data_IF_016597443676
#
_entry.id   IF_016597443676
#
_cell.length_a   1.000
_cell.length_b   1.000
_cell.length_c   1.000
_cell.angle_alpha   90.00
_cell.angle_beta   90.00
_cell.angle_gamma   90.00
#
_symmetry.space_group_name_H-M   'P 1'
#
loop_
_entity.id
_entity.type
_entity.pdbx_description
1 polymer ?
#
# COMPACT_ATOMS: atom_id res chain seq x y z
N UNK A 1 -14.57 -12.62 6.76
CA UNK A 1 -14.01 -12.60 8.28
C UNK A 1 -14.79 -12.23 9.13
N UNK A 2 -14.71 -13.04 10.33
CA UNK A 2 -15.68 -13.03 11.35
C UNK A 2 -14.76 -11.99 12.45
N UNK A 3 -13.98 -11.41 12.26
CA UNK A 3 -12.70 -10.02 12.96
C UNK A 3 -13.47 -9.33 12.14
N UNK A 4 -13.47 -8.89 11.08
CA UNK A 4 -14.32 -7.68 10.37
C UNK A 4 -15.22 -7.15 10.91
N UNK A 5 -16.01 -6.68 11.91
CA UNK A 5 -16.90 -6.25 12.20
C UNK A 5 -17.62 -5.30 10.96
N UNK A 6 -19.41 -5.44 11.08
CA UNK A 6 -19.63 -4.99 9.37
C UNK A 6 -20.27 -3.54 10.06
N UNK A 7 -19.64 -2.53 11.11
CA UNK A 7 -19.86 -1.61 11.26
C UNK A 7 -18.41 -0.98 11.36
N UNK A 8 -17.11 -1.55 11.53
CA UNK A 8 -16.11 -1.14 11.15
C UNK A 8 -15.72 -0.20 9.92
N UNK A 9 -15.13 0.84 10.45
CA UNK A 9 -14.84 1.83 9.34
C UNK A 9 -14.16 1.37 8.47
N UNK A 10 -13.34 0.36 7.86
CA UNK A 10 -12.46 -0.38 6.84
C UNK A 10 -13.62 -1.60 6.25
N UNK A 11 -14.73 -1.84 7.11
CA UNK A 11 -15.05 -3.16 6.45
C UNK A 11 -15.67 -3.00 4.95
N UNK A 12 -16.41 -1.77 4.01
CA UNK A 12 -16.50 -2.29 2.74
C UNK A 12 -15.25 -1.83 1.98
N UNK A 13 -13.85 -1.72 2.25
CA UNK A 13 -12.57 -1.64 1.95
C UNK A 13 -12.17 -2.54 1.67
N UNK A 14 -11.79 -3.18 3.07
CA UNK A 14 -11.29 -4.73 3.37
C UNK A 14 -12.19 -5.89 2.39
N UNK A 15 -13.36 -5.66 2.04
CA UNK A 15 -14.68 -6.38 1.55
C UNK A 15 -14.08 -6.24 -0.32
N UNK A 16 -13.97 -4.63 -0.52
CA UNK A 16 -13.41 -4.41 -2.07
C UNK A 16 -12.05 -5.04 -2.46
N UNK A 17 -11.12 -4.96 -1.69
CA UNK A 17 -9.44 -5.29 -1.90
C UNK A 17 -9.40 -6.28 -1.85
N UNK A 18 -10.10 -7.52 -0.84
CA UNK A 18 -11.14 -8.84 -0.96
C UNK A 18 -11.47 -9.54 -2.43
N UNK A 19 -12.56 -8.77 -2.71
CA UNK A 19 -13.39 -9.19 -3.99
C UNK A 19 -12.47 -9.17 -4.96
N UNK A 20 -11.28 -8.26 -4.71
CA UNK A 20 -10.53 -7.27 -6.56
C UNK A 20 -9.27 -8.80 -6.35
N UNK A 21 -8.93 -9.15 -5.27
CA UNK A 21 -8.05 -10.26 -5.18
C UNK A 21 -6.92 -9.49 -4.73
N UNK A 22 -6.63 -8.61 -4.51
CA UNK A 22 -5.49 -7.42 -3.72
C UNK A 22 -5.44 -7.76 -2.46
N UNK A 23 -5.92 -8.37 -1.87
CA UNK A 23 -5.64 -9.46 -0.56
C UNK A 23 -6.21 -10.49 0.13
N UNK A 24 -5.67 -11.04 1.24
CA UNK A 24 -6.19 -12.12 1.63
C UNK A 24 -6.28 -12.00 2.71
N UNK A 25 -7.08 -12.96 3.73
CA UNK A 25 -6.93 -12.99 5.25
C UNK A 25 -6.02 -13.79 5.43
N UNK A 26 -5.57 -14.02 6.75
CA UNK A 26 -4.54 -14.72 7.84
C UNK A 26 -5.00 -16.11 7.55
N UNK A 27 -7.01 -16.32 7.19
CA UNK A 27 -6.93 -17.63 7.25
C UNK A 27 -8.36 -17.66 6.56
N UNK A 28 -8.80 -18.57 6.24
CA UNK A 28 -10.04 -18.30 5.36
C UNK A 28 -11.46 -17.98 6.11
N UNK A 29 -11.21 -17.89 7.41
CA UNK A 29 -12.09 -16.82 7.90
C UNK A 29 -11.57 -15.63 8.74
N UNK A 30 -10.47 -15.06 9.08
CA UNK A 30 -9.64 -14.33 9.79
C UNK A 30 -8.45 -13.10 8.79
N UNK A 31 -8.94 -12.08 9.40
CA UNK A 31 -8.29 -11.08 8.33
C UNK A 31 -7.22 -10.75 9.01
N UNK A 32 -7.06 -10.34 10.41
CA UNK A 32 -6.76 -9.44 11.66
C UNK A 32 -6.12 -7.94 11.14
N UNK A 33 -7.31 -6.94 11.21
CA UNK A 33 -7.07 -5.86 10.83
C UNK A 33 -6.17 -4.51 11.35
N UNK A 34 -6.00 -5.42 12.72
CA UNK A 34 -5.40 -4.57 13.46
C UNK A 34 -3.86 -5.02 13.17
N UNK A 35 -3.56 -5.96 12.97
CA UNK A 35 -1.63 -6.50 12.74
C UNK A 35 -0.98 -5.66 11.39
N UNK A 36 0.30 -5.62 12.03
CA UNK A 36 1.26 -5.00 10.79
C UNK A 36 1.41 -5.34 10.07
N UNK A 37 1.78 -4.63 8.53
CA UNK A 37 1.98 -5.31 7.37
C UNK A 37 3.52 -5.38 7.28
N UNK A 38 3.74 -6.72 6.83
CA UNK A 38 5.64 -6.75 6.02
C UNK A 38 5.64 -6.29 4.93
N UNK A 39 6.77 -5.89 4.44
CA UNK A 39 7.58 -6.08 3.47
C UNK A 39 6.92 -6.95 2.41
N UNK A 40 7.24 -8.37 2.58
CA UNK A 40 6.51 -9.38 1.50
C UNK A 40 5.39 -8.76 1.27
N UNK A 41 4.46 -8.82 2.29
CA UNK A 41 2.75 -8.85 2.89
C UNK A 41 2.47 -7.37 1.15
N UNK A 42 3.04 -6.49 1.57
CA UNK A 42 3.06 -5.53 0.63
C UNK A 42 3.39 -5.80 -0.91
N UNK A 43 4.36 -6.10 -0.84
CA UNK A 43 4.82 -6.51 -2.00
C UNK A 43 3.98 -7.05 -2.87
N UNK A 44 3.70 -8.88 -2.32
CA UNK A 44 2.82 -9.28 -2.29
C UNK A 44 1.12 -8.93 -3.01
N UNK A 45 0.46 -7.94 -2.41
CA UNK A 45 -0.69 -7.32 -2.63
C UNK A 45 -0.30 -6.27 -3.54
N UNK A 46 0.81 -5.39 -4.23
CA UNK A 46 1.24 -5.02 -5.65
C UNK A 46 1.64 -5.57 -6.66
N UNK A 47 1.84 -6.69 -6.65
CA UNK A 47 2.53 -7.91 -7.42
C UNK A 47 0.86 -8.49 -8.02
N UNK A 48 -0.29 -8.75 -7.24
CA UNK A 48 -1.85 -9.48 -7.31
C UNK A 48 -2.06 -7.81 -8.24
N UNK A 49 -2.06 -6.69 -7.75
CA UNK A 49 -2.78 -5.20 -8.31
C UNK A 49 -2.23 -4.90 -9.29
N UNK A 50 -1.23 -5.58 -10.06
CA UNK A 50 -0.59 -5.54 -11.40
C UNK A 50 -0.74 -6.87 -12.13
N UNK A 51 -1.72 -7.57 -11.98
CA UNK A 51 -2.98 -8.85 -12.72
C UNK A 51 -1.58 -10.04 -12.72
N UNK A 52 -1.02 -10.25 -11.78
CA UNK A 52 -0.08 -11.01 -11.76
C UNK A 52 -0.57 -12.54 -10.87
N UNK A 53 -0.20 -13.14 -11.35
CA UNK A 53 -0.97 -14.86 -11.05
C UNK A 53 0.71 -15.21 -10.00
N UNK A 54 0.07 -15.55 -8.85
CA UNK A 54 1.34 -16.23 -7.75
C UNK A 54 0.96 -17.52 -8.28
N UNK A 55 2.38 -17.91 -8.26
CA UNK A 55 2.38 -19.38 -9.16
C UNK A 55 2.97 -20.60 -8.22
N UNK A 56 2.36 -21.37 -7.87
CA UNK A 56 2.40 -22.80 -7.04
C UNK A 56 4.19 -22.59 -6.78
N UNK A 57 4.71 -22.28 -5.58
CA UNK A 57 6.15 -22.03 -5.28
C UNK A 57 6.47 -23.74 -4.89
N UNK A 58 7.34 -24.38 -5.09
CA UNK A 58 8.02 -25.60 -4.69
C UNK A 58 8.83 -25.85 -4.14
N UNK A 59 9.61 -24.32 -3.62
CA UNK A 59 11.00 -23.88 -2.88
C UNK A 59 11.27 -22.71 -2.95
N UNK A 60 11.68 -22.28 -1.88
CA UNK A 60 11.97 -20.99 -1.17
C UNK A 60 11.01 -20.09 -0.30
N UNK A 61 10.98 -19.00 -0.54
CA UNK A 61 9.76 -18.28 0.01
C UNK A 61 8.77 -17.66 -1.00
N UNK A 62 7.63 -17.89 -0.14
CA UNK A 62 6.00 -17.54 -0.67
C UNK A 62 6.57 -16.52 -1.61
N UNK A 63 7.04 -15.18 -0.99
CA UNK A 63 6.77 -14.09 -1.91
C UNK A 63 8.03 -14.18 -2.80
N UNK A 64 8.94 -14.89 -2.44
CA UNK A 64 10.00 -14.73 -3.30
C UNK A 64 9.80 -13.89 -5.54
N UNK A 65 9.47 -14.64 -5.83
CA UNK A 65 8.67 -14.01 -7.00
C UNK A 65 7.61 -12.88 -7.10
N UNK A 66 7.15 -11.92 -6.05
CA UNK A 66 7.05 -11.13 -5.75
C UNK A 66 8.07 -9.66 -5.69
N UNK A 67 9.04 -10.52 -4.87
CA UNK A 67 9.79 -9.73 -4.33
C UNK A 67 10.95 -9.22 -5.55
N UNK A 68 11.24 -10.34 -6.49
CA UNK A 68 12.09 -10.20 -7.83
C UNK A 68 11.30 -9.46 -8.84
N UNK A 69 9.80 -9.76 -8.99
CA UNK A 69 9.06 -8.83 -9.95
C UNK A 69 9.28 -7.46 -9.38
N UNK A 70 9.29 -6.49 -8.14
CA UNK A 70 9.19 -5.44 -7.63
C UNK A 70 11.13 -4.78 -7.75
N UNK A 71 11.70 -6.08 -7.81
CA UNK A 71 13.07 -5.25 -8.03
C UNK A 71 13.42 -4.83 -9.36
N UNK A 72 12.58 -5.78 -10.43
CA UNK A 72 12.69 -5.50 -11.81
C UNK A 72 12.07 -4.55 -12.37
N UNK A 73 10.68 -3.98 -11.32
CA UNK A 73 10.21 -3.16 -12.03
C UNK A 73 10.74 -1.43 -11.13
N UNK A 74 12.28 -2.02 -10.15
CA UNK A 74 12.15 -0.40 -9.60
C UNK A 74 11.44 -0.35 -8.48
N UNK A 75 10.58 -1.12 -8.10
CA UNK A 75 9.12 -1.01 -6.79
C UNK A 75 10.11 -0.66 -5.52
N UNK A 76 10.92 -1.77 -5.86
CA UNK A 76 12.17 -2.12 -4.49
C UNK A 76 13.41 -1.78 -5.07
N UNK A 77 14.13 -1.03 -4.47
CA UNK A 77 15.37 -0.14 -5.24
C UNK A 77 16.30 0.55 -3.70
N UNK A 78 17.45 -0.13 -4.16
CA UNK A 78 18.47 0.31 -2.75
C UNK A 78 19.11 1.83 -3.00
N UNK A 79 18.56 2.09 -3.79
CA UNK A 79 19.03 3.86 -3.68
C UNK A 79 18.11 4.41 -2.69
N UNK A 80 17.03 4.05 -2.46
CA UNK A 80 16.22 4.85 -0.84
C UNK A 80 16.61 5.34 0.16
N UNK A 81 17.75 5.49 0.28
CA UNK A 81 18.20 5.75 1.61
C UNK A 81 17.78 4.62 2.42
N UNK A 82 17.66 3.63 2.43
CA UNK A 82 16.56 2.75 3.50
C UNK A 82 16.46 1.38 2.39
N UNK A 83 16.84 0.21 3.57
CA UNK A 83 17.12 -1.36 2.94
C UNK A 83 15.87 -2.06 2.74
N UNK A 84 15.21 -2.49 2.29
CA UNK A 84 14.28 -3.34 1.89
C UNK A 84 14.88 -4.68 2.60
N UNK A 85 13.47 -4.77 3.68
CA UNK A 85 13.35 -6.44 4.50
C UNK A 85 12.10 -7.05 4.51
N UNK A 86 11.95 -7.72 3.19
CA UNK A 86 10.37 -8.99 3.02
C UNK A 86 10.36 -8.98 4.93
N UNK A 87 10.21 -9.60 5.60
CA UNK A 87 10.00 -9.92 6.85
C UNK A 87 9.61 -8.94 8.12
N UNK A 88 10.38 -7.36 7.80
CA UNK A 88 10.02 -6.58 8.85
C UNK A 88 8.69 -5.93 8.17
N UNK A 89 8.35 -5.14 9.20
CA UNK A 89 6.99 -4.67 9.12
C UNK A 89 7.56 -3.49 8.93
N UNK A 90 6.81 -2.41 7.59
CA UNK A 90 6.76 -1.44 7.45
C UNK A 90 6.16 -0.21 8.38
N UNK A 91 7.40 0.68 8.45
CA UNK A 91 6.23 1.99 8.48
C UNK A 91 5.63 2.57 7.76
N UNK A 92 4.67 3.81 7.60
CA UNK A 92 3.82 4.16 7.02
C UNK A 92 4.77 5.01 5.61
N UNK A 93 5.52 5.55 6.20
CA UNK A 93 6.68 6.32 4.68
C UNK A 93 7.28 5.77 4.24
N UNK A 94 8.24 4.07 4.74
CA UNK A 94 8.73 2.72 3.82
C UNK A 94 7.52 2.40 2.86
N UNK A 95 6.01 2.11 3.43
CA UNK A 95 5.12 2.09 2.47
C UNK A 95 4.80 2.87 1.15
N UNK A 96 4.76 4.17 1.37
CA UNK A 96 4.55 5.27 0.76
C UNK A 96 5.82 5.10 -0.26
N UNK A 97 7.14 4.93 -0.03
CA UNK A 97 7.67 4.78 -1.03
C UNK A 97 7.81 3.91 -1.76
N UNK A 98 7.77 2.54 -1.25
CA UNK A 98 7.04 1.26 -2.57
C UNK A 98 5.69 1.51 -3.16
N UNK A 99 4.79 2.18 -2.49
CA UNK A 99 3.44 2.64 -3.33
C UNK A 99 3.73 3.45 -4.46
N UNK A 100 4.90 4.81 -4.03
CA UNK A 100 5.15 5.91 -4.92
C UNK A 100 6.01 5.49 -6.49
N UNK A 101 6.49 4.03 -5.93
CA UNK A 101 7.72 3.62 -7.18
C UNK A 101 6.35 2.84 -7.63
N UNK A 102 5.82 2.14 -7.32
CA UNK A 102 4.78 1.29 -8.05
C UNK A 102 4.05 2.38 -8.66
N UNK A 103 3.32 3.01 -8.33
CA UNK A 103 2.43 3.91 -9.52
C UNK A 103 3.20 4.78 -10.45
N UNK A 104 4.43 5.12 -10.07
CA UNK A 104 5.24 5.45 -11.44
C UNK A 104 5.52 4.43 -12.61
N UNK A 105 5.44 3.01 -11.42
CA UNK A 105 6.07 2.20 -13.12
C UNK A 105 4.15 2.02 -13.62
N UNK A 106 3.42 2.15 -13.16
CA UNK A 106 2.09 1.96 -13.52
C UNK A 106 2.04 3.56 -14.91
N UNK A 107 2.89 4.58 -14.89
CA UNK A 107 3.14 5.50 -15.91
C UNK A 107 2.03 6.57 -14.98
N UNK A 108 1.14 6.66 -13.73
CA UNK A 108 1.20 7.72 -13.05
C UNK A 108 1.80 8.94 -12.98
N UNK A 109 1.41 10.07 -13.25
CA UNK A 109 1.83 11.17 -13.35
C UNK A 109 1.52 12.21 -11.58
N UNK A 110 2.91 11.69 -11.10
CA UNK A 110 2.92 11.86 -9.40
C UNK A 110 3.82 14.02 -9.05
N UNK A 111 3.32 14.57 -10.35
CA UNK A 111 3.88 15.63 -10.27
C UNK A 111 2.92 17.12 -9.05
N UNK A 112 1.86 16.55 -8.95
CA UNK A 112 1.07 17.45 -7.74
C UNK A 112 1.84 17.27 -5.99
N UNK A 113 2.56 17.72 -6.31
CA UNK A 113 3.26 17.76 -4.70
C UNK A 113 2.52 18.91 -3.48
N UNK A 114 1.83 18.27 -2.08
CA UNK A 114 1.61 18.69 -1.42
C UNK A 114 2.63 19.78 -0.33
N UNK A 115 2.55 20.75 0.43
CA UNK A 115 3.89 21.24 0.94
C UNK A 115 3.68 20.65 2.38
N UNK A 116 3.12 19.67 2.64
CA UNK A 116 2.65 19.04 4.20
C UNK A 116 2.46 20.33 5.27
N UNK A 117 2.49 21.02 4.93
CA UNK A 117 2.34 22.25 6.39
C UNK A 117 1.03 22.24 6.91
N UNK A 118 0.39 21.45 6.42
CA UNK A 118 -0.84 21.04 7.55
C UNK A 118 -1.02 19.88 8.38
N UNK A 119 0.64 19.30 8.07
CA UNK A 119 1.00 18.12 9.47
C UNK A 119 1.97 19.03 10.63
N UNK A 120 1.65 18.55 11.84
CA UNK A 120 2.83 18.92 12.47
C UNK A 120 3.81 18.27 12.79
N UNK A 121 3.47 16.72 12.19
CA UNK A 121 4.66 15.62 12.52
C UNK A 121 5.56 15.63 11.08
N UNK A 122 5.26 16.81 10.25
CA UNK A 122 6.40 16.88 8.97
C UNK A 122 7.90 16.27 8.87
N UNK A 123 8.21 17.07 10.17
CA UNK A 123 9.51 17.19 10.08
C UNK A 123 10.18 15.65 10.97
N UNK A 124 9.32 14.81 10.54
CA UNK A 124 9.57 13.73 10.91
C UNK A 124 9.70 12.35 9.78
N UNK A 125 9.28 12.81 8.75
CA UNK A 125 9.21 12.66 7.48
C UNK A 125 10.69 11.99 7.05
N UNK A 126 11.61 10.87 6.80
CA UNK A 126 12.73 10.59 6.37
C UNK A 126 13.07 11.37 5.19
N UNK A 127 14.39 11.83 5.36
CA UNK A 127 14.57 12.39 3.71
C UNK A 127 14.41 11.86 2.22
N UNK A 128 14.63 10.01 2.66
CA UNK A 128 14.33 9.69 1.66
C UNK A 128 13.17 9.05 1.29
N UNK A 129 12.19 9.07 2.11
CA UNK A 129 10.12 9.05 1.57
C UNK A 129 9.49 10.82 1.52
N UNK A 130 10.77 11.88 1.60
CA UNK A 130 9.68 13.02 1.64
C UNK A 130 8.92 13.41 0.14
N UNK A 131 10.10 13.24 -0.73
CA UNK A 131 8.99 13.18 -1.86
C UNK A 131 8.14 12.50 -2.42
N UNK A 132 7.95 11.06 -2.09
CA UNK A 132 6.72 9.97 -2.26
C UNK A 132 5.60 10.62 -1.14
N UNK A 133 5.62 11.03 0.07
CA UNK A 133 5.13 11.41 0.81
C UNK A 133 4.42 12.59 0.87
N UNK A 134 5.08 13.42 -0.15
CA UNK A 134 3.93 14.91 -0.74
C UNK A 134 3.12 14.67 -1.88
N UNK A 135 4.29 13.61 -3.18
CA UNK A 135 3.64 13.34 -3.73
C UNK A 135 1.64 12.57 -3.77
N UNK A 136 2.31 11.60 -3.56
CA UNK A 136 1.19 10.79 -2.40
C UNK A 136 -0.54 11.28 -1.53
N UNK A 137 0.17 12.58 -1.20
CA UNK A 137 -0.62 13.11 -0.50
C UNK A 137 -1.12 14.54 -1.35
N UNK A 138 -0.17 15.08 -2.09
CA UNK A 138 -0.72 16.38 -2.99
C UNK A 138 -1.98 15.34 -3.86
N UNK A 139 -1.25 13.91 -4.60
CA UNK A 139 -2.64 13.37 -5.13
C UNK A 139 -3.92 12.34 -4.76
N UNK A 140 -4.05 12.98 -3.16
CA UNK A 140 -5.02 12.44 -2.13
C UNK A 140 -5.48 11.00 -2.47
N UNK A 141 -4.05 9.79 -2.47
CA UNK A 141 -3.86 8.98 -2.13
C UNK A 141 -3.86 8.37 -0.67
N UNK A 142 -3.57 9.50 0.04
CA UNK A 142 -2.67 9.52 1.32
C UNK A 142 -3.20 10.55 2.12
N UNK A 143 -3.98 10.58 3.42
CA UNK A 143 -4.69 11.39 4.19
C UNK A 143 -3.78 11.08 5.53
N UNK A 144 -3.78 11.77 6.41
CA UNK A 144 -3.36 11.92 7.58
C UNK A 144 -5.12 11.71 8.25
N UNK A 145 -4.62 11.51 9.86
CA UNK A 145 -5.29 11.68 10.93
C UNK A 145 -5.87 12.87 11.40
N UNK A 146 -5.94 14.04 10.47
CA UNK A 146 -6.18 15.65 10.74
C UNK A 146 -4.72 16.12 10.66
N UNK A 147 -4.47 15.88 12.15
CA UNK A 147 -2.87 16.82 12.01
C UNK A 147 -1.88 16.42 11.92
N UNK A 148 -1.74 14.94 11.56
CA UNK A 148 -0.87 14.11 11.34
C UNK A 148 -0.69 12.63 10.50
N UNK A 149 0.76 12.73 10.09
CA UNK A 149 1.00 11.52 8.63
C UNK A 149 1.30 10.11 9.33
N UNK A 150 1.96 10.46 11.10
CA UNK A 150 2.45 9.62 11.45
C UNK A 150 3.77 8.57 10.75
N UNK A 151 4.55 9.41 10.18
CA UNK A 151 5.30 8.44 8.62
C UNK A 151 5.89 7.60 9.91
N UNK A 152 6.41 7.21 10.90
CA UNK A 152 7.14 6.55 11.32
C UNK A 152 6.34 5.69 12.25
N UNK A 153 5.21 5.38 11.84
CA UNK A 153 4.30 4.48 12.99
C UNK A 153 4.59 3.21 11.66
N UNK A 154 4.00 1.67 12.54
CA UNK A 154 3.24 1.00 11.73
C UNK A 154 2.16 1.16 11.12
N UNK A 155 1.87 0.54 9.85
CA UNK A 155 0.84 0.84 9.27
C UNK A 155 -0.05 -0.78 9.54
N UNK A 156 -1.69 -0.77 10.02
CA UNK A 156 -2.37 -2.21 10.04
C UNK A 156 -2.73 -2.39 8.74
N UNK A 157 -3.33 -3.68 8.61
CA UNK A 157 -3.71 -4.39 7.53
C UNK A 157 -4.99 -3.58 7.30
N UNK A 158 -5.94 -3.41 7.93
CA UNK A 158 -7.25 -2.52 7.19
C UNK A 158 -6.65 -1.15 7.15
N UNK A 159 -5.69 -0.11 7.77
CA UNK A 159 -5.01 0.99 6.88
C UNK A 159 -4.27 0.83 5.41
N UNK A 160 -3.64 -0.34 5.45
CA UNK A 160 -3.38 -0.90 4.29
C UNK A 160 -3.84 -1.25 2.95
N UNK A 161 -5.25 -1.42 3.20
CA UNK A 161 -6.37 -2.11 2.41
C UNK A 161 -7.03 -0.76 1.98
N UNK A 162 -6.99 0.41 2.87
CA UNK A 162 -7.85 1.61 2.72
C UNK A 162 -6.65 2.35 1.06
N UNK A 163 -5.47 2.42 1.80
CA UNK A 163 -4.75 3.22 0.63
C UNK A 163 -4.55 2.28 -0.07
N UNK A 164 -4.22 1.16 -0.46
CA UNK A 164 -4.64 -0.21 -1.59
C UNK A 164 -5.35 0.41 -2.46
N UNK A 165 -6.96 0.66 -2.33
CA UNK A 165 -7.83 0.74 -2.57
C UNK A 165 -7.53 1.73 -3.27
N UNK A 166 -7.60 3.05 -2.74
CA UNK A 166 -7.44 4.39 -3.00
C UNK A 166 -5.83 4.59 -4.51
N UNK A 167 -5.18 3.88 -4.17
CA UNK A 167 -4.19 3.80 -5.01
C UNK A 167 -4.87 2.90 -6.17
N UNK A 168 -5.01 1.92 -6.72
CA UNK A 168 -5.65 1.11 -7.81
C UNK A 168 -6.71 1.68 -8.45
N UNK A 169 -7.71 2.84 -7.51
CA UNK A 169 -8.55 3.29 -8.32
C UNK A 169 -8.10 4.61 -8.99
N UNK A 170 -7.15 5.08 -8.33
CA UNK A 170 -5.76 6.46 -9.35
C UNK A 170 -5.79 5.98 -10.78
N UNK A 171 -5.26 4.59 -10.49
CA UNK A 171 -4.66 4.05 -12.06
C UNK A 171 -5.65 3.86 -13.02
N UNK A 172 -7.11 3.15 -12.49
CA UNK A 172 -7.78 3.01 -13.31
C UNK A 172 -9.05 3.86 -13.16
N UNK A 173 -9.87 5.14 -13.50
CA UNK A 173 -10.81 5.87 -13.08
C UNK A 173 -11.71 5.46 -13.57
N UNK A 174 -11.84 4.26 -14.70
CA UNK A 174 -12.90 4.28 -15.22
C UNK A 174 -14.28 2.72 -14.78
N UNK A 175 -12.96 2.39 -13.80
CA UNK A 175 -13.77 0.97 -13.36
C UNK A 175 -14.89 1.54 -12.33
N UNK A 176 -15.10 3.10 -11.65
CA UNK A 176 -15.91 3.38 -10.77
C UNK A 176 -16.86 4.16 -11.09
N UNK A 177 -17.44 4.05 -12.61
CA UNK A 177 -19.05 4.65 -13.02
C UNK A 177 -19.54 3.57 -13.84
N UNK A 178 -19.46 2.65 -13.27
CA UNK A 178 -20.76 1.42 -13.37
C UNK A 178 -21.86 1.25 -12.31
N UNK A 179 -21.71 2.31 -11.40
CA UNK A 179 -22.99 1.71 -10.40
C UNK A 179 -23.68 2.40 -9.92
N UNK A 180 -24.64 2.89 -10.88
CA UNK A 180 -25.73 4.04 -10.78
C UNK A 180 -26.53 4.21 -11.86
N UNK A 181 -27.35 3.14 -11.72
CA UNK A 181 -28.77 3.18 -12.55
C UNK A 181 -29.70 1.85 -11.65
#
# INVERSE_FOLDING_TARGET
>A
FTDVASDAWYYNVVSQAYVKGLISGISDIEFSPESSVTGAQLIMMLYRADDNTVSEQTSGNWYDEAVDWAKEKSIISDNNGWTFDANADLTREQMMVLLYNYLQYKGNELSALDDLSSYTDRSEISAYAENAVKALVGKGIIEGDGETLRPLSSLTRAETAVILINAVDSVNPSANQGGMQ
#
